data_IF_237781096673
#
_entry.id   IF_237781096673
#
_cell.length_a   1.000
_cell.length_b   1.000
_cell.length_c   1.000
_cell.angle_alpha   90.00
_cell.angle_beta   90.00
_cell.angle_gamma   90.00
#
_symmetry.space_group_name_H-M   'P 1'
#
loop_
_entity.id
_entity.type
_entity.pdbx_description
1 polymer ?
#
# COMPACT_ATOMS: atom_id res chain seq x y z
N UNK A 1 15.38 48.74 33.26
CA UNK A 1 14.70 47.45 33.60
C UNK A 1 13.22 47.71 32.33
N UNK A 2 13.51 46.99 31.35
CA UNK A 2 12.34 46.69 30.05
C UNK A 2 11.38 45.64 30.69
N UNK A 3 10.78 45.42 31.24
CA UNK A 3 9.64 44.29 31.11
C UNK A 3 8.71 44.63 30.27
N UNK A 4 8.90 43.45 29.36
CA UNK A 4 8.26 43.71 27.66
C UNK A 4 7.02 42.84 28.24
N UNK A 5 5.98 43.73 28.30
CA UNK A 5 4.68 43.30 28.71
C UNK A 5 4.28 42.37 27.18
N UNK A 6 4.41 41.15 27.38
CA UNK A 6 3.85 40.25 26.12
C UNK A 6 2.32 40.59 26.19
N UNK A 7 1.57 41.08 25.30
CA UNK A 7 0.35 41.54 24.94
C UNK A 7 -0.18 40.46 24.14
N UNK A 8 -1.57 39.59 24.76
CA UNK A 8 -2.08 38.51 24.45
C UNK A 8 -2.19 38.25 22.88
N UNK A 9 -1.99 37.58 22.12
CA UNK A 9 -2.17 37.61 20.80
C UNK A 9 -3.82 37.19 21.17
N UNK A 10 -4.14 38.24 20.12
CA UNK A 10 -5.73 38.16 19.90
C UNK A 10 -6.28 37.05 18.99
N UNK A 11 -7.13 35.92 19.30
CA UNK A 11 -7.58 34.86 18.65
C UNK A 11 -8.71 35.78 17.26
N UNK A 12 -7.65 35.49 16.53
CA UNK A 12 -8.18 35.78 15.13
C UNK A 12 -9.63 35.00 14.34
N UNK A 13 -9.77 34.18 15.12
CA UNK A 13 -11.31 33.41 14.56
C UNK A 13 -12.00 33.92 15.82
N UNK A 14 -13.30 34.53 15.80
CA UNK A 14 -13.82 34.86 16.73
C UNK A 14 -15.09 33.53 17.33
N UNK A 15 -15.51 32.81 15.92
CA UNK A 15 -15.87 31.36 16.19
C UNK A 15 -15.44 30.04 17.24
N UNK A 16 -13.73 29.78 17.17
CA UNK A 16 -13.14 29.10 17.60
C UNK A 16 -13.48 28.59 18.80
N UNK A 17 -14.31 27.59 18.87
CA UNK A 17 -14.28 27.09 20.17
C UNK A 17 -13.10 25.98 20.38
N UNK A 18 -12.21 26.24 21.08
CA UNK A 18 -11.13 25.34 21.43
C UNK A 18 -11.69 24.21 22.16
N UNK A 19 -12.59 24.00 23.28
CA UNK A 19 -12.90 23.22 24.08
C UNK A 19 -13.35 21.62 23.02
N UNK A 20 -14.45 22.31 22.19
CA UNK A 20 -15.22 21.57 21.17
C UNK A 20 -14.04 20.89 20.03
N UNK A 21 -13.03 21.85 19.79
CA UNK A 21 -12.37 21.35 18.71
C UNK A 21 -11.13 20.39 19.34
N UNK A 22 -10.63 20.49 20.59
CA UNK A 22 -9.75 19.69 20.89
C UNK A 22 -10.79 18.24 21.34
N UNK A 23 -11.74 17.81 21.40
CA UNK A 23 -13.27 17.29 21.99
C UNK A 23 -12.85 16.78 20.27
N UNK A 24 -13.44 16.81 19.54
CA UNK A 24 -13.47 16.32 18.16
C UNK A 24 -11.90 16.13 17.92
N UNK A 25 -10.83 16.27 18.01
CA UNK A 25 -9.63 16.14 17.69
C UNK A 25 -9.12 14.72 18.40
N UNK A 26 -9.54 14.71 19.83
CA UNK A 26 -9.13 13.65 20.75
C UNK A 26 -10.04 12.14 20.26
N UNK A 27 -10.97 12.68 19.97
CA UNK A 27 -12.07 11.57 19.14
C UNK A 27 -11.71 11.07 17.87
N UNK A 28 -11.57 11.95 16.71
CA UNK A 28 -10.90 11.25 15.29
C UNK A 28 -9.71 11.01 15.85
N UNK A 29 -8.68 11.30 16.94
CA UNK A 29 -7.33 10.73 16.72
C UNK A 29 -7.96 8.83 17.45
N UNK A 30 -8.60 8.85 18.02
CA UNK A 30 -8.56 7.53 19.23
C UNK A 30 -9.52 6.60 17.85
N UNK A 31 -10.76 7.27 17.34
CA UNK A 31 -11.31 6.49 16.11
C UNK A 31 -10.22 6.10 15.46
N UNK A 32 -9.33 6.69 14.21
CA UNK A 32 -8.34 6.83 13.71
C UNK A 32 -7.05 5.18 14.25
N UNK A 33 -6.78 5.43 15.25
CA UNK A 33 -6.15 4.45 16.16
C UNK A 33 -6.89 3.27 16.02
N UNK A 34 -8.24 3.37 16.21
CA UNK A 34 -9.08 1.78 16.41
C UNK A 34 -9.02 1.38 15.12
N UNK A 35 -9.40 2.15 13.62
CA UNK A 35 -9.53 1.82 12.43
C UNK A 35 -7.83 1.20 12.24
N UNK A 36 -7.00 1.60 12.17
CA UNK A 36 -5.75 1.19 12.56
C UNK A 36 -5.42 -0.38 13.07
N UNK A 37 -5.92 -0.51 13.86
CA UNK A 37 -6.00 -2.11 14.82
C UNK A 37 -6.84 -3.05 14.10
N UNK A 38 -8.06 -2.59 13.71
CA UNK A 38 -8.73 -3.28 12.76
C UNK A 38 -8.27 -3.57 11.84
N UNK A 39 -7.24 -2.68 10.98
CA UNK A 39 -7.03 -3.16 9.55
C UNK A 39 -5.89 -4.08 10.03
N UNK A 40 -4.60 -3.90 11.18
CA UNK A 40 -3.64 -4.78 11.20
C UNK A 40 -4.27 -6.18 11.77
N UNK A 41 -5.56 -6.23 12.68
CA UNK A 41 -6.17 -7.69 13.09
C UNK A 41 -6.35 -8.25 11.59
N UNK A 42 -7.02 -7.66 10.95
CA UNK A 42 -7.33 -8.50 9.52
C UNK A 42 -6.06 -9.28 8.88
N UNK A 43 -5.18 -8.21 8.40
CA UNK A 43 -3.89 -8.48 8.39
C UNK A 43 -3.41 -10.08 9.09
N UNK A 44 -3.45 -9.83 10.22
CA UNK A 44 -2.95 -10.73 11.17
C UNK A 44 -3.59 -12.23 11.36
N UNK A 45 -4.88 -12.33 10.45
CA UNK A 45 -6.17 -13.12 10.32
C UNK A 45 -5.51 -14.04 8.87
N UNK A 46 -4.47 -13.71 8.49
CA UNK A 46 -3.83 -14.24 7.16
C UNK A 46 -3.27 -15.52 7.47
N UNK A 47 -3.29 -16.43 6.67
CA UNK A 47 -1.88 -17.82 7.64
C UNK A 47 -0.75 -17.53 6.52
N UNK A 48 0.20 -16.55 6.65
CA UNK A 48 1.54 -16.30 6.84
C UNK A 48 2.40 -16.40 7.44
N UNK A 49 3.65 -17.14 7.25
CA UNK A 49 4.72 -17.05 8.08
C UNK A 49 5.23 -15.40 8.52
N UNK A 50 5.75 -15.51 9.14
CA UNK A 50 6.49 -13.78 9.36
C UNK A 50 5.63 -12.49 8.91
N UNK A 51 4.25 -12.52 9.37
CA UNK A 51 3.39 -11.16 8.70
C UNK A 51 3.72 -10.54 9.62
N UNK A 52 4.36 -9.62 10.29
CA UNK A 52 5.00 -8.77 10.95
C UNK A 52 5.70 -8.10 9.98
N UNK A 53 6.52 -8.42 9.22
CA UNK A 53 7.34 -8.08 7.78
C UNK A 53 6.37 -7.10 7.42
N UNK A 54 4.80 -7.60 6.85
CA UNK A 54 4.50 -6.41 6.21
C UNK A 54 3.43 -5.56 6.74
N UNK A 55 3.70 -5.10 8.05
CA UNK A 55 2.95 -3.93 8.99
C UNK A 55 4.27 -3.41 8.93
N UNK A 56 5.57 -3.15 8.60
CA UNK A 56 6.50 -2.05 8.83
C UNK A 56 6.36 -1.16 7.58
N UNK A 57 6.64 0.07 8.33
CA UNK A 57 6.38 1.00 7.65
C UNK A 57 7.13 1.12 6.16
N UNK A 58 8.77 0.63 5.91
CA UNK A 58 9.35 0.32 4.76
C UNK A 58 8.88 -0.41 3.33
N UNK A 59 7.66 -1.66 4.10
CA UNK A 59 7.06 -2.62 3.11
C UNK A 59 5.94 -3.00 4.32
N UNK A 60 5.02 -1.97 4.08
CA UNK A 60 3.38 -2.16 3.89
C UNK A 60 2.40 -2.34 3.71
N UNK A 61 1.67 -3.17 3.72
CA UNK A 61 0.52 -3.86 3.26
C UNK A 61 -0.71 -3.69 3.76
N UNK A 62 -1.47 -2.55 3.51
CA UNK A 62 -2.81 -2.04 3.77
C UNK A 62 -4.11 -2.56 3.41
N UNK A 63 -5.05 -2.73 4.51
CA UNK A 63 -6.23 -3.23 3.90
C UNK A 63 -7.09 -3.08 2.42
N UNK A 64 -6.70 -1.89 2.19
CA UNK A 64 -7.05 -1.38 1.14
C UNK A 64 -6.43 -1.79 -0.39
N UNK A 65 -4.99 -1.80 0.25
CA UNK A 65 -4.33 -2.08 -0.95
C UNK A 65 -4.41 -3.90 -1.63
N UNK A 66 -4.95 -4.64 -0.16
CA UNK A 66 -5.15 -5.80 -0.98
C UNK A 66 -6.38 -6.31 -1.09
N UNK A 67 -7.24 -4.96 -0.79
CA UNK A 67 -8.70 -5.58 -1.25
C UNK A 67 -8.49 -4.75 -3.20
N UNK A 68 -7.54 -3.66 -3.36
CA UNK A 68 -7.29 -3.44 -4.43
C UNK A 68 -7.01 -4.65 -5.52
N UNK A 69 -5.78 -5.10 -4.72
CA UNK A 69 -5.08 -6.37 -5.60
C UNK A 69 -6.13 -7.52 -5.86
N UNK A 70 -7.30 -7.82 -5.07
CA UNK A 70 -7.87 -8.86 -5.01
C UNK A 70 -8.78 -8.99 -6.12
N UNK A 71 -9.21 -7.26 -6.08
CA UNK A 71 -10.52 -6.76 -6.73
C UNK A 71 -10.06 -7.17 -8.55
N UNK A 72 -9.08 -6.01 -8.56
CA UNK A 72 -8.26 -6.07 -9.62
C UNK A 72 -7.19 -7.34 -10.51
N UNK A 73 -6.77 -8.00 -10.00
CA UNK A 73 -5.73 -9.31 -9.90
C UNK A 73 -6.63 -10.75 -9.28
N UNK A 74 -7.26 -10.78 -8.08
CA UNK A 74 -7.48 -12.22 -8.32
C UNK A 74 -8.38 -13.01 -8.76
N UNK A 75 -8.16 -14.33 -9.70
CA UNK A 75 -8.91 -15.04 -10.59
C UNK A 75 -10.15 -15.31 -10.39
N UNK A 76 -10.26 -15.49 -9.23
CA UNK A 76 -12.42 -15.85 -8.54
C UNK A 76 -12.94 -14.62 -8.25
N UNK A 77 -12.44 -13.16 -8.45
CA UNK A 77 -13.48 -12.01 -8.28
C UNK A 77 -13.51 -11.48 -9.58
N UNK A 78 -14.36 -11.97 -10.51
CA UNK A 78 -15.14 -10.68 -11.91
C UNK A 78 -15.12 -9.85 -11.56
N UNK A 79 -14.24 -9.21 -12.61
CA UNK A 79 -13.73 -7.62 -12.52
C UNK A 79 -12.38 -7.50 -13.45
N UNK A 80 -12.56 -6.43 -14.49
CA UNK A 80 -11.28 -6.11 -15.17
C UNK A 80 -10.93 -7.32 -16.27
N UNK A 81 -11.27 -7.60 -16.80
CA UNK A 81 -10.67 -9.07 -17.83
C UNK A 81 -9.45 -9.19 -18.23
N UNK A 82 -8.99 -7.90 -18.91
CA UNK A 82 -7.87 -7.80 -19.32
C UNK A 82 -6.45 -7.31 -18.56
N UNK A 83 -6.15 -7.73 -16.98
CA UNK A 83 -5.46 -7.50 -16.23
C UNK A 83 -4.89 -8.94 -16.04
N UNK A 84 -3.22 -9.06 -15.44
CA UNK A 84 -2.64 -10.00 -15.13
C UNK A 84 -4.07 -10.48 -13.94
N UNK A 85 -4.04 -11.78 -13.88
CA UNK A 85 -4.63 -12.56 -12.99
C UNK A 85 -3.52 -13.96 -11.76
N UNK A 86 -4.03 -13.92 -10.96
CA UNK A 86 -3.43 -14.29 -9.81
C UNK A 86 -3.96 -15.74 -9.92
N UNK A 87 -3.39 -17.06 -10.01
CA UNK A 87 -4.11 -18.51 -10.02
C UNK A 87 -4.25 -18.96 -8.63
N UNK A 88 -2.94 -19.15 -8.19
CA UNK A 88 -2.81 -18.76 -6.48
C UNK A 88 -3.31 -18.40 -5.42
N UNK A 89 -3.83 -19.39 -4.49
CA UNK A 89 -4.70 -19.07 -3.01
C UNK A 89 -3.94 -17.32 -2.44
N UNK A 90 -4.53 -16.86 -2.05
CA UNK A 90 -4.80 -15.82 -0.97
C UNK A 90 -3.43 -15.23 -0.69
N UNK A 91 -3.56 -16.34 0.60
CA UNK A 91 -2.25 -16.24 1.42
C UNK A 91 -1.21 -16.59 1.10
N UNK A 92 -1.21 -17.64 -0.20
CA UNK A 92 0.40 -17.69 -1.09
C UNK A 92 0.69 -15.53 -1.99
N UNK A 93 -0.40 -15.52 -2.51
CA UNK A 93 -0.68 -14.12 -3.47
C UNK A 93 0.69 -13.07 -1.82
N UNK A 94 0.11 -13.28 -0.96
CA UNK A 94 0.54 -12.47 0.53
C UNK A 94 1.91 -13.08 0.58
N UNK A 95 2.19 -14.51 0.63
CA UNK A 95 3.54 -14.77 0.71
C UNK A 95 4.76 -14.01 -0.55
N UNK A 96 4.42 -14.50 -1.22
CA UNK A 96 4.93 -14.05 -2.74
C UNK A 96 5.00 -12.74 -2.59
N UNK A 97 4.28 -11.30 -2.26
CA UNK A 97 4.13 -9.91 -1.56
C UNK A 97 5.28 -9.79 -0.83
N UNK A 98 5.22 -10.41 0.81
CA UNK A 98 6.85 -10.35 1.07
C UNK A 98 7.29 -10.75 1.37
N UNK A 99 8.10 -11.91 0.10
CA UNK A 99 9.64 -11.78 0.00
C UNK A 99 9.56 -11.01 -1.50
N UNK A 100 8.98 -10.88 -2.26
CA UNK A 100 9.10 -9.38 -2.88
C UNK A 100 9.70 -8.58 -2.47
N UNK A 101 9.81 -8.18 -1.18
CA UNK A 101 10.03 -6.84 -0.42
C UNK A 101 11.47 -6.97 -0.03
N UNK A 102 12.11 -8.14 -0.54
CA UNK A 102 13.66 -8.99 -0.08
C UNK A 102 14.33 -8.33 -1.28
N UNK A 103 13.39 -8.14 -2.51
CA UNK A 103 14.28 -7.13 -4.08
C UNK A 103 14.69 -6.01 -4.09
N UNK A 104 15.44 -6.20 -4.89
CA UNK A 104 15.88 -4.60 -5.09
C UNK A 104 15.02 -3.60 -5.18
N UNK A 105 14.58 -2.19 -4.90
CA UNK A 105 13.74 -1.81 -5.58
C UNK A 105 14.00 -0.95 -6.55
N UNK A 106 13.30 -0.94 -7.97
CA UNK A 106 13.39 -0.27 -9.17
C UNK A 106 12.76 0.65 -9.30
N UNK A 107 12.79 1.56 -10.31
CA UNK A 107 12.01 2.71 -10.62
C UNK A 107 10.99 2.13 -11.77
N UNK A 108 9.80 2.69 -12.16
CA UNK A 108 8.63 2.24 -12.62
C UNK A 108 9.51 2.15 -14.14
N UNK A 109 9.43 1.57 -15.32
CA UNK A 109 9.56 1.82 -16.28
C UNK A 109 9.30 2.89 -17.27
N UNK A 110 9.27 3.93 -18.20
CA UNK A 110 9.01 5.11 -18.38
C UNK A 110 8.45 4.48 -20.05
N UNK A 111 7.48 5.03 -20.42
CA UNK A 111 7.50 4.73 -21.68
C UNK A 111 8.45 5.64 -22.78
N UNK A 112 9.13 5.00 -23.23
CA UNK A 112 9.85 5.61 -24.39
C UNK A 112 9.48 6.79 -24.74
N UNK A 113 10.45 8.09 -24.36
CA UNK A 113 9.57 9.51 -25.33
C UNK A 113 9.21 10.38 -23.83
N UNK A 114 8.73 9.73 -22.92
CA UNK A 114 8.68 10.67 -21.51
C UNK A 114 10.13 11.41 -20.91
N UNK A 115 10.38 12.02 -20.95
CA UNK A 115 11.63 13.04 -20.63
C UNK A 115 11.34 12.74 -19.14
N UNK A 116 10.34 12.67 -18.51
CA UNK A 116 10.17 12.86 -16.86
C UNK A 116 9.29 11.46 -16.12
N UNK A 117 10.08 11.11 -14.89
CA UNK A 117 9.68 10.30 -14.22
C UNK A 117 7.79 10.75 -14.13
N UNK A 118 6.67 9.95 -14.41
CA UNK A 118 5.70 10.51 -14.14
C UNK A 118 5.21 10.13 -12.65
N UNK A 119 5.96 8.71 -12.09
CA UNK A 119 5.70 8.48 -10.91
C UNK A 119 6.60 8.11 -10.19
N UNK A 120 6.77 8.43 -8.57
CA UNK A 120 7.81 8.35 -7.41
C UNK A 120 7.61 6.83 -6.82
N UNK A 121 6.17 5.84 -7.74
CA UNK A 121 6.83 4.41 -7.03
C UNK A 121 7.53 3.74 -7.70
N UNK A 122 7.66 2.92 -6.71
CA UNK A 122 8.69 2.00 -6.85
C UNK A 122 8.41 0.54 -7.17
N UNK A 123 8.97 -0.59 -7.94
CA UNK A 123 8.74 -1.60 -8.00
C UNK A 123 9.84 -2.70 -7.63
N UNK A 124 9.11 -3.97 -7.34
CA UNK A 124 9.71 -5.38 -7.20
C UNK A 124 9.73 -6.27 -7.48
N UNK A 125 10.55 -6.56 -8.34
CA UNK A 125 9.88 -7.69 -8.89
C UNK A 125 10.84 -9.15 -8.11
N UNK A 126 10.04 -10.07 -8.06
CA UNK A 126 10.16 -11.39 -7.63
C UNK A 126 9.97 -12.95 -8.27
N UNK A 127 10.80 -13.75 -8.89
CA UNK A 127 10.13 -15.05 -9.34
C UNK A 127 9.97 -16.14 -8.09
N UNK A 128 8.70 -16.23 -8.34
CA UNK A 128 8.20 -17.83 -7.22
C UNK A 128 8.63 -19.07 -7.61
N UNK A 129 9.27 -18.92 -8.91
CA UNK A 129 9.82 -20.28 -9.17
C UNK A 129 8.86 -21.73 -8.96
N UNK A 130 7.22 -20.95 -9.32
CA UNK A 130 5.98 -21.44 -9.41
C UNK A 130 5.20 -20.65 -10.25
N UNK A 131 4.20 -21.56 -11.12
CA UNK A 131 3.25 -20.46 -11.44
C UNK A 131 2.30 -19.97 -10.28
N UNK A 132 2.43 -18.77 -11.01
CA UNK A 132 1.44 -17.65 -9.67
C UNK A 132 0.31 -17.18 -10.31
N UNK A 133 0.01 -17.20 -11.25
CA UNK A 133 -1.33 -16.30 -12.89
C UNK A 133 -0.93 -16.66 -14.22
N UNK A 134 -1.12 -15.62 -14.67
CA UNK A 134 -1.67 -14.88 -16.15
C UNK A 134 -1.30 -13.75 -16.15
N UNK A 135 -0.43 -13.34 -17.11
CA UNK A 135 -0.68 -11.93 -17.70
C UNK A 135 -1.67 -11.75 -18.69
N UNK A 136 -1.39 -10.17 -18.95
CA UNK A 136 -2.50 -9.85 -19.98
C UNK A 136 -2.82 -10.48 -21.42
N UNK A 137 -1.93 -10.98 -21.29
CA UNK A 137 -1.78 -12.20 -22.66
C UNK A 137 -2.27 -13.47 -23.34
N UNK A 138 -2.72 -13.79 -21.67
CA UNK A 138 -3.02 -15.09 -21.06
C UNK A 138 -1.89 -16.02 -20.52
N UNK A 139 -0.65 -15.98 -21.15
CA UNK A 139 0.51 -16.86 -20.70
C UNK A 139 0.49 -16.89 -19.22
N UNK A 140 1.33 -18.01 -18.45
CA UNK A 140 1.40 -18.45 -17.33
C UNK A 140 2.69 -18.00 -16.97
N UNK A 141 2.98 -17.37 -15.68
CA UNK A 141 4.01 -16.41 -15.74
C UNK A 141 4.30 -16.86 -13.80
N UNK A 142 5.65 -17.00 -13.79
CA UNK A 142 6.29 -17.09 -12.50
C UNK A 142 6.34 -16.24 -11.46
N UNK A 143 6.85 -15.43 -12.21
CA UNK A 143 6.80 -13.73 -11.48
C UNK A 143 5.67 -13.21 -11.23
N UNK A 144 5.77 -12.09 -9.73
CA UNK A 144 4.91 -11.50 -9.69
C UNK A 144 5.65 -9.88 -9.37
N UNK A 145 5.32 -8.61 -9.46
CA UNK A 145 5.32 -7.77 -9.73
C UNK A 145 4.74 -7.23 -8.59
N UNK A 146 5.49 -6.04 -7.17
CA UNK A 146 4.61 -5.57 -6.64
C UNK A 146 5.46 -3.99 -6.45
N UNK A 147 4.32 -3.18 -6.77
CA UNK A 147 4.58 -1.87 -6.64
C UNK A 147 4.87 -0.84 -5.00
N UNK A 148 5.09 -0.04 -4.66
CA UNK A 148 4.63 0.30 -3.56
C UNK A 148 5.51 2.02 -4.07
N UNK A 149 4.70 2.88 -2.74
CA UNK A 149 5.54 4.36 -2.53
C UNK A 149 6.74 4.57 -2.25
N UNK A 150 7.55 5.29 -2.36
CA UNK A 150 8.76 5.58 -1.83
C UNK A 150 9.15 5.48 -0.33
N UNK A 151 8.10 5.42 0.35
CA UNK A 151 8.07 5.23 1.65
C UNK A 151 7.68 3.68 1.96
N UNK A 152 7.32 3.02 1.36
CA UNK A 152 7.56 1.65 1.54
C UNK A 152 5.51 0.97 1.43
N UNK A 153 4.64 2.05 1.12
CA UNK A 153 3.39 1.36 1.16
C UNK A 153 3.39 1.17 -0.48
N UNK A 154 2.88 -0.45 0.47
CA UNK A 154 2.09 -1.75 -1.22
C UNK A 154 0.91 -0.85 -1.78
N UNK A 155 1.07 -0.36 -3.13
CA UNK A 155 -0.27 0.18 -3.81
C UNK A 155 -0.90 -0.99 -4.78
N UNK A 156 -0.04 -1.95 -5.09
CA UNK A 156 -0.57 -2.80 -5.93
C UNK A 156 0.12 -4.21 -6.05
N UNK A 157 -0.13 -5.19 -6.60
CA UNK A 157 0.97 -6.46 -7.01
C UNK A 157 -0.08 -7.01 -7.84
N UNK A 158 0.59 -7.74 -8.90
CA UNK A 158 0.07 -8.71 -10.13
C UNK A 158 1.66 -9.49 -10.37
N UNK A 159 0.47 -10.63 -11.14
CA UNK A 159 1.59 -11.28 -11.91
C UNK A 159 2.34 -11.19 -13.16
N UNK A 160 3.68 -11.51 -13.19
CA UNK A 160 3.83 -10.82 -14.75
C UNK A 160 5.04 -9.59 -14.30
N UNK A 161 5.45 -9.18 -14.92
CA UNK A 161 6.61 -8.20 -15.08
C UNK A 161 6.12 -6.54 -15.86
N UNK A 162 6.51 -5.46 -15.49
CA UNK A 162 5.76 -4.21 -16.40
C UNK A 162 6.99 -4.50 -17.73
N UNK A 163 5.78 -4.52 -18.93
CA UNK A 163 6.82 -3.97 -20.12
C UNK A 163 7.10 -2.73 -20.14
N UNK A 164 8.68 -3.11 -20.82
CA UNK A 164 9.54 -2.57 -20.92
C UNK A 164 9.19 -1.35 -21.94
#
# INVERSE_FOLDING_TARGET
MNNAVTTPVQNTNPHFNEAQWLQALFLLAEAQSWLQQLQEALIWQLPVKHRKKLLRQSWYLSAKALAHILERHYYKIPGHPYTAKFTIAIPQIVACIKEAGAQQAMPLPEPKGAGVPRSRHLQRVWDAGMAVGYDPAGNTVTVITVIASTSGEIITAFPGAMPP
#
